data_IF_607874442393
#
_entry.id   IF_607874442393
#
_cell.length_a   1.000
_cell.length_b   1.000
_cell.length_c   1.000
_cell.angle_alpha   90.00
_cell.angle_beta   90.00
_cell.angle_gamma   90.00
#
_symmetry.space_group_name_H-M   'P 1'
#
loop_
_entity.id
_entity.type
_entity.pdbx_description
1 polymer ?
#
# COMPACT_ATOMS: atom_id res chain seq x y z
N UNK A 1 -8.18 1.28 13.86
CA UNK A 1 -6.44 1.18 13.18
C UNK A 1 -5.67 1.37 14.09
N UNK A 2 -5.20 2.91 14.55
CA UNK A 2 -4.77 3.17 15.40
C UNK A 2 -3.10 2.36 16.03
N UNK A 3 -4.20 1.26 17.62
CA UNK A 3 -3.50 0.65 17.68
C UNK A 3 -3.40 -0.45 17.34
N UNK A 4 -3.88 -0.81 16.27
CA UNK A 4 -3.34 -2.50 15.72
C UNK A 4 -2.65 -2.48 14.46
N UNK A 5 -2.43 -1.61 13.82
CA UNK A 5 -2.05 -1.30 12.48
C UNK A 5 -1.30 -0.34 12.20
N UNK A 6 -0.87 1.10 13.32
CA UNK A 6 -0.13 2.04 12.98
C UNK A 6 -1.11 3.29 12.07
N UNK A 7 -2.08 3.02 11.97
CA UNK A 7 -2.75 4.11 10.50
C UNK A 7 -4.16 4.56 11.70
N UNK A 8 -4.47 5.93 10.85
CA UNK A 8 -5.87 6.37 10.69
C UNK A 8 -6.88 5.93 10.38
N UNK A 9 -8.05 5.17 11.28
CA UNK A 9 -8.83 4.87 10.92
C UNK A 9 -9.94 5.86 9.53
N UNK A 10 -9.64 6.85 10.19
CA UNK A 10 -10.14 8.14 9.25
C UNK A 10 -9.59 7.99 7.91
N UNK A 11 -8.38 8.35 8.01
CA UNK A 11 -7.68 8.16 6.62
C UNK A 11 -7.73 7.08 5.80
N UNK A 12 -7.69 5.90 6.28
CA UNK A 12 -8.19 4.81 6.18
C UNK A 12 -9.67 4.71 5.17
N UNK A 13 -10.44 5.06 5.92
CA UNK A 13 -11.25 5.09 5.36
C UNK A 13 -12.35 5.81 4.14
N UNK A 14 -11.75 7.05 4.52
CA UNK A 14 -11.63 8.10 3.49
C UNK A 14 -11.01 7.73 2.35
N UNK A 15 -9.76 7.27 1.89
CA UNK A 15 -8.92 6.46 1.11
C UNK A 15 -9.94 5.37 0.32
N UNK A 16 -10.19 4.53 1.05
CA UNK A 16 -10.81 3.15 0.94
C UNK A 16 -12.16 3.66 0.09
N UNK A 17 -12.66 4.55 0.32
CA UNK A 17 -14.25 4.91 -0.22
C UNK A 17 -13.76 5.62 -1.30
N UNK A 18 -12.64 6.39 -1.51
CA UNK A 18 -12.38 6.90 -2.72
C UNK A 18 -11.61 5.87 -4.27
N UNK A 19 -11.40 4.72 -3.45
CA UNK A 19 -10.77 3.70 -4.48
C UNK A 19 -11.68 3.04 -4.88
N UNK A 20 -12.86 2.65 -4.26
CA UNK A 20 -14.25 1.99 -4.67
C UNK A 20 -15.27 2.67 -5.24
N UNK A 21 -14.79 4.17 -5.03
CA UNK A 21 -16.00 5.21 -5.83
C UNK A 21 -15.80 4.87 -7.40
N UNK A 22 -14.03 4.70 -7.76
CA UNK A 22 -13.94 4.90 -9.44
C UNK A 22 -12.45 3.87 -9.51
N UNK A 23 -12.44 2.59 -9.00
CA UNK A 23 -11.36 1.57 -9.59
C UNK A 23 -10.49 2.07 -10.76
N UNK A 24 -9.05 1.98 -10.67
CA UNK A 24 -8.77 1.62 -11.51
C UNK A 24 -8.58 3.37 -12.81
N UNK A 25 -9.00 4.41 -12.05
CA UNK A 25 -9.10 5.89 -12.96
C UNK A 25 -7.87 6.65 -12.27
N UNK A 26 -7.07 6.79 -13.61
CA UNK A 26 -6.28 7.85 -13.52
C UNK A 26 -6.29 9.13 -12.64
N UNK A 27 -6.09 9.76 -11.40
CA UNK A 27 -6.16 10.93 -10.89
C UNK A 27 -7.25 10.85 -9.53
N UNK A 28 -7.94 9.95 -9.80
CA UNK A 28 -9.02 9.53 -9.15
C UNK A 28 -9.22 8.46 -7.96
N UNK A 29 -8.51 7.62 -8.72
CA UNK A 29 -7.61 6.43 -7.61
C UNK A 29 -6.80 6.69 -6.98
N UNK A 30 -6.30 6.81 -5.54
CA UNK A 30 -5.19 6.99 -5.03
C UNK A 30 -4.44 5.86 -5.38
N UNK A 31 -5.13 4.36 -5.18
CA UNK A 31 -3.96 3.08 -5.26
C UNK A 31 -3.14 3.13 -6.64
N UNK A 32 -3.61 3.63 -7.99
CA UNK A 32 -3.29 3.78 -9.56
C UNK A 32 -2.18 4.97 -9.45
N UNK A 33 -2.44 5.74 -8.57
CA UNK A 33 -1.48 7.45 -8.61
C UNK A 33 -0.21 6.98 -7.89
N UNK A 34 0.60 6.35 -8.36
CA UNK A 34 2.05 5.73 -7.76
C UNK A 34 3.21 5.76 -8.51
N UNK A 35 2.93 6.96 -9.83
CA UNK A 35 3.77 7.24 -10.12
C UNK A 35 5.25 7.86 -10.16
N UNK A 36 6.20 7.36 -10.90
CA UNK A 36 6.36 6.74 -12.12
C UNK A 36 6.65 5.12 -11.99
N UNK A 37 7.07 4.40 -11.17
CA UNK A 37 7.16 3.42 -10.98
C UNK A 37 6.72 2.37 -11.59
N UNK A 38 5.13 2.26 -11.89
CA UNK A 38 4.78 1.04 -12.61
C UNK A 38 3.62 2.26 -14.11
N UNK A 39 3.16 1.61 -14.78
CA UNK A 39 2.91 2.23 -16.36
C UNK A 39 1.49 1.36 -15.91
N UNK A 40 0.71 2.40 -15.42
CA UNK A 40 -1.41 1.88 -15.07
C UNK A 40 -1.79 2.74 -15.91
N UNK A 41 -2.70 2.23 -17.00
CA UNK A 41 -4.15 2.57 -17.54
C UNK A 41 -3.23 4.19 -18.77
N UNK A 42 -4.12 4.89 -18.84
CA UNK A 42 -3.74 5.53 -19.79
C UNK A 42 -2.36 6.45 -19.52
N UNK A 43 -1.42 6.32 -18.59
CA UNK A 43 0.05 6.60 -17.98
C UNK A 43 0.81 5.53 -19.08
N UNK A 44 0.17 4.71 -19.43
CA UNK A 44 1.35 3.75 -20.04
C UNK A 44 1.40 4.39 -22.07
N UNK A 45 0.28 5.08 -22.28
CA UNK A 45 0.25 5.61 -23.57
C UNK A 45 1.26 6.47 -23.68
N UNK A 46 0.73 7.36 -22.65
CA UNK A 46 2.14 8.63 -22.62
C UNK A 46 3.39 8.34 -22.20
N UNK A 47 3.63 7.59 -21.36
CA UNK A 47 5.21 6.65 -21.18
C UNK A 47 5.76 6.50 -22.20
N UNK A 48 5.10 5.38 -23.16
CA UNK A 48 5.44 4.58 -24.36
C UNK A 48 5.77 6.01 -25.25
N UNK A 49 5.03 7.24 -25.56
CA UNK A 49 5.40 8.06 -26.42
C UNK A 49 6.55 8.83 -26.03
N UNK A 50 7.06 8.95 -24.58
CA UNK A 50 8.29 9.73 -23.93
C UNK A 50 9.35 9.11 -24.30
N UNK A 51 9.24 8.15 -24.25
CA UNK A 51 10.48 6.89 -24.41
C UNK A 51 11.22 6.99 -23.12
N UNK A 52 10.80 7.18 -22.33
CA UNK A 52 11.67 7.09 -21.04
C UNK A 52 11.82 5.91 -20.45
N UNK A 53 13.19 5.25 -19.92
CA UNK A 53 13.10 3.51 -19.48
C UNK A 53 13.80 3.50 -18.14
N UNK A 54 13.27 3.62 -17.31
CA UNK A 54 13.15 3.14 -16.24
C UNK A 54 13.36 1.96 -15.46
N UNK A 55 12.46 1.37 -15.96
CA UNK A 55 12.03 -0.27 -16.16
C UNK A 55 11.11 -0.92 -17.48
N UNK A 56 11.52 -2.16 -17.59
CA UNK A 56 11.07 -2.62 -18.77
C UNK A 56 9.53 -3.24 -18.47
N UNK A 57 9.04 -2.30 -19.24
CA UNK A 57 7.17 -2.66 -19.54
C UNK A 57 6.55 -3.72 -19.77
N UNK A 58 7.77 -4.23 -20.58
CA UNK A 58 7.25 -5.87 -21.05
C UNK A 58 7.51 -6.88 -20.33
N UNK A 59 8.30 -6.93 -19.38
CA UNK A 59 8.27 -7.70 -17.76
C UNK A 59 7.58 -7.27 -16.72
N UNK A 60 7.08 -6.04 -17.20
CA UNK A 60 6.33 -5.25 -15.81
C UNK A 60 5.32 -6.52 -15.01
N UNK A 61 4.57 -7.41 -15.82
CA UNK A 61 3.61 -8.24 -14.98
C UNK A 61 4.42 -9.12 -13.71
N UNK A 62 5.72 -9.22 -14.29
CA UNK A 62 6.41 -10.06 -13.32
C UNK A 62 6.78 -9.92 -12.01
N UNK A 63 7.21 -8.42 -12.33
CA UNK A 63 8.07 -7.76 -11.03
C UNK A 63 6.93 -6.64 -10.58
N UNK A 64 5.86 -6.53 -11.19
CA UNK A 64 4.28 -6.20 -10.32
C UNK A 64 3.85 -6.64 -9.28
N UNK A 65 3.65 -8.09 -9.02
CA UNK A 65 3.18 -8.42 -7.92
C UNK A 65 4.13 -8.72 -6.77
N UNK A 66 5.50 -8.87 -6.83
CA UNK A 66 6.91 -8.58 -6.14
C UNK A 66 6.99 -7.67 -5.75
N UNK A 67 7.04 -6.04 -6.33
CA UNK A 67 7.19 -4.73 -6.19
C UNK A 67 5.92 -4.05 -5.28
N UNK A 68 5.31 -4.27 -6.09
CA UNK A 68 4.15 -3.43 -6.57
C UNK A 68 2.97 -2.99 -4.95
N UNK A 69 2.31 -4.23 -5.09
CA UNK A 69 1.29 -4.17 -3.74
C UNK A 69 2.44 -3.89 -2.39
N UNK A 70 3.84 -4.46 -2.42
CA UNK A 70 4.70 -4.06 -0.90
C UNK A 70 4.83 -2.41 -0.64
N UNK A 71 5.42 -2.04 -2.07
CA UNK A 71 5.52 -0.49 -2.22
C UNK A 71 4.71 0.47 -2.08
N UNK A 72 3.43 -0.25 -2.61
CA UNK A 72 2.28 0.60 -2.41
C UNK A 72 1.96 0.63 -0.67
N UNK A 73 1.80 -0.48 -0.09
CA UNK A 73 1.79 -0.86 1.55
C UNK A 73 3.03 -0.01 2.65
N UNK A 74 4.20 -0.49 1.79
CA UNK A 74 4.67 -0.24 2.90
C UNK A 74 5.61 1.69 3.03
N UNK A 75 5.39 2.04 1.57
CA UNK A 75 6.14 3.10 1.70
C UNK A 75 4.58 4.31 1.25
N UNK A 76 4.11 4.35 0.29
CA UNK A 76 2.99 4.82 0.10
C UNK A 76 1.82 5.57 0.98
N UNK A 77 1.40 4.30 1.76
CA UNK A 77 0.34 4.22 2.79
C UNK A 77 0.55 4.68 3.45
N UNK A 78 2.32 4.51 4.25
CA UNK A 78 2.71 5.06 5.53
C UNK A 78 2.92 6.57 4.93
N UNK A 79 3.40 7.05 4.16
CA UNK A 79 3.58 8.30 3.51
C UNK A 79 2.23 9.24 3.76
N UNK A 80 1.85 8.77 2.99
CA UNK A 80 0.26 9.27 2.89
C UNK A 80 -0.59 9.68 4.63
N UNK A 81 -0.56 8.63 5.52
CA UNK A 81 -1.43 8.04 5.75
C UNK A 81 -0.84 9.13 7.22
N UNK A 82 1.01 9.72 7.37
CA UNK A 82 1.41 10.46 8.06
C UNK A 82 1.01 11.69 7.96
N UNK A 83 1.02 12.28 6.64
CA UNK A 83 1.18 13.17 5.73
C UNK A 83 -0.04 13.64 6.09
N UNK A 84 -1.52 12.89 6.14
CA UNK A 84 -2.45 13.27 6.77
C UNK A 84 -2.65 13.10 7.97
N UNK A 85 -2.40 12.38 8.88
CA UNK A 85 -2.83 12.96 10.07
C UNK A 85 -2.03 14.52 11.15
N UNK A 86 -1.01 14.64 10.22
CA UNK A 86 -0.26 15.89 10.24
C UNK A 86 -0.88 16.96 9.31
N UNK A 87 -1.39 17.12 8.21
CA UNK A 87 -2.32 18.07 7.56
C UNK A 87 -3.24 18.29 8.42
N UNK A 88 -4.38 17.39 8.41
CA UNK A 88 -5.37 17.25 9.22
C UNK A 88 -5.31 17.48 10.47
N UNK A 89 -4.50 17.21 11.05
CA UNK A 89 -3.97 18.01 12.95
C UNK A 89 -5.32 16.63 13.57
N UNK A 90 -4.83 15.30 12.99
CA UNK A 90 -5.93 14.45 13.66
C UNK A 90 -4.87 13.90 14.85
N UNK A 91 -4.80 14.12 15.72
CA UNK A 91 -3.50 14.04 17.15
C UNK A 91 -3.89 13.28 17.83
N UNK A 92 -5.25 12.71 17.97
CA UNK A 92 -5.83 11.73 18.71
C UNK A 92 -5.50 10.01 17.49
N UNK A 93 -5.05 9.88 16.48
CA UNK A 93 -4.95 9.44 15.75
C UNK A 93 -3.12 9.31 15.25
N UNK A 94 -2.55 10.29 15.77
CA UNK A 94 -1.28 10.26 15.54
C UNK A 94 -1.01 9.76 17.27
N UNK A 95 -1.07 9.96 18.15
CA UNK A 95 -0.97 9.42 19.23
C UNK A 95 -0.94 7.77 19.45
N UNK A 96 -2.57 7.69 18.84
CA UNK A 96 -2.42 6.17 18.25
C UNK A 96 -1.52 4.92 17.46
N UNK A 97 -1.42 5.97 16.77
CA UNK A 97 -0.11 5.36 15.57
C UNK A 97 1.76 5.41 16.39
N UNK A 98 1.62 6.45 16.82
CA UNK A 98 2.63 6.65 17.82
C UNK A 98 3.38 5.53 19.21
N UNK A 99 2.02 4.91 19.92
CA UNK A 99 1.97 4.19 20.93
C UNK A 99 1.80 2.71 20.51
N UNK A 100 1.36 2.52 19.17
CA UNK A 100 1.34 1.18 18.50
C UNK A 100 3.14 0.94 17.96
N UNK A 101 3.31 1.96 17.53
CA UNK A 101 5.53 1.87 16.94
C UNK A 101 6.05 1.42 18.19
N UNK A 102 5.60 2.53 18.86
CA UNK A 102 6.71 2.40 20.60
C UNK A 102 6.59 0.69 21.02
N UNK A 103 5.21 0.32 21.05
CA UNK A 103 4.96 -0.84 21.82
C UNK A 103 5.34 -2.04 20.74
N UNK A 104 5.35 -2.14 19.22
CA UNK A 104 6.31 -2.91 18.54
C UNK A 104 7.35 -2.78 18.59
N UNK A 105 8.32 -1.90 18.53
CA UNK A 105 9.50 -1.18 18.92
C UNK A 105 10.00 -2.00 20.40
N UNK A 106 9.25 -1.20 21.06
CA UNK A 106 10.17 -1.95 22.92
C UNK A 106 9.69 -3.62 22.83
N UNK A 107 8.83 -4.12 22.51
CA UNK A 107 8.31 -5.19 22.37
C UNK A 107 9.22 -6.53 21.48
N UNK A 108 9.72 -5.77 20.46
CA UNK A 108 10.88 -6.99 19.36
C UNK A 108 11.88 -6.63 19.53
N UNK A 109 12.36 -4.80 19.48
CA UNK A 109 14.09 -5.26 20.20
C UNK A 109 15.15 -5.67 20.85
N UNK A 110 14.57 -5.79 22.18
CA UNK A 110 15.34 -6.91 22.87
C UNK A 110 15.40 -7.98 22.35
N UNK A 111 14.66 -8.81 21.44
CA UNK A 111 14.84 -9.96 21.01
C UNK A 111 15.79 -9.88 19.77
N UNK A 112 15.46 -9.37 19.06
CA UNK A 112 15.70 -9.16 17.78
C UNK A 112 16.85 -7.86 16.94
N UNK A 113 17.15 -7.18 18.03
CA UNK A 113 17.75 -5.85 17.99
C UNK A 113 17.17 -5.50 17.02
N UNK A 114 17.03 -3.20 16.76
CA UNK A 114 17.35 -2.87 15.71
C UNK A 114 16.65 -3.01 14.17
N UNK A 115 18.12 -3.81 14.07
CA UNK A 115 17.44 -3.95 12.51
C UNK A 115 16.67 -5.43 12.04
N UNK A 116 16.83 -6.76 13.05
CA UNK A 116 16.20 -7.14 13.22
C UNK A 116 14.69 -7.18 13.71
N UNK A 117 14.38 -6.28 14.16
CA UNK A 117 12.82 -5.97 14.07
C UNK A 117 12.60 -4.83 12.98
N UNK A 118 13.34 -4.38 12.24
CA UNK A 118 13.16 -3.69 11.43
C UNK A 118 12.97 -4.72 9.86
N UNK A 119 13.65 -5.74 10.09
CA UNK A 119 13.47 -6.84 9.05
C UNK A 119 12.12 -7.45 9.43
N UNK A 120 11.69 -7.97 10.55
CA UNK A 120 10.09 -8.57 11.16
C UNK A 120 9.28 -7.59 10.64
N UNK A 121 9.05 -6.55 11.10
CA UNK A 121 8.28 -5.73 10.50
C UNK A 121 7.90 -5.54 9.01
N UNK A 122 8.73 -5.28 8.44
CA UNK A 122 8.80 -4.97 6.79
C UNK A 122 8.22 -6.51 6.34
N UNK A 123 9.14 -7.33 6.91
CA UNK A 123 8.57 -8.90 6.11
C UNK A 123 6.85 -9.20 6.28
N UNK A 124 6.45 -8.99 7.59
CA UNK A 124 5.36 -9.16 8.01
C UNK A 124 4.29 -8.18 7.20
N UNK A 125 4.71 -7.31 6.97
CA UNK A 125 3.75 -6.46 6.03
C UNK A 125 3.91 -6.83 4.36
N UNK A 126 4.76 -7.03 4.02
CA UNK A 126 5.18 -7.52 2.86
C UNK A 126 4.17 -9.30 2.33
N UNK A 127 4.23 -10.05 3.46
CA UNK A 127 3.08 -11.14 3.30
C UNK A 127 1.95 -10.60 2.90
N UNK A 128 1.95 -9.94 4.67
CA UNK A 128 -0.34 -9.36 4.81
C UNK A 128 -0.35 -8.85 3.11
N UNK A 129 0.35 -8.02 2.75
CA UNK A 129 0.09 -7.31 1.20
C UNK A 129 0.26 -8.00 -0.02
N UNK A 130 0.61 -9.00 -0.15
CA UNK A 130 0.66 -10.32 -0.85
C UNK A 130 -0.71 -11.03 -0.57
N UNK A 131 -0.98 -11.28 0.80
CA UNK A 131 -2.18 -12.10 1.12
C UNK A 131 -3.37 -11.35 0.62
N UNK A 132 -3.07 -9.96 0.56
CA UNK A 132 -4.47 -9.45 0.64
C UNK A 132 -4.69 -9.55 -0.91
N UNK A 133 -3.44 -9.23 -1.99
CA UNK A 133 -3.56 -9.00 -3.27
C UNK A 133 -3.98 -10.68 -4.15
N UNK A 134 -3.42 -11.85 -3.44
CA UNK A 134 -3.85 -13.36 -3.45
C UNK A 134 -5.69 -13.32 -3.19
N UNK A 135 -6.46 -13.04 -2.50
CA UNK A 135 -7.33 -12.66 -1.53
C UNK A 135 -8.43 -12.17 -2.54
N UNK A 136 -8.04 -11.02 -3.15
CA UNK A 136 -8.64 -10.24 -4.29
C UNK A 136 -9.25 -10.75 -5.36
N UNK A 137 -7.89 -11.80 -5.99
CA UNK A 137 -7.67 -12.61 -7.09
C UNK A 137 -8.73 -13.59 -7.26
N UNK A 138 -8.36 -14.41 -5.99
CA UNK A 138 -9.19 -15.78 -5.42
C UNK A 138 -10.85 -15.38 -5.68
N UNK A 139 -11.05 -14.19 -5.28
CA UNK A 139 -12.61 -13.95 -5.30
C UNK A 139 -13.01 -13.74 -6.03
N UNK A 140 -12.38 -12.30 -6.86
CA UNK A 140 -12.95 -12.71 -8.58
C UNK A 140 -12.87 -13.31 -9.48
N UNK A 141 -12.16 -14.29 -9.33
CA UNK A 141 -11.65 -15.83 -9.87
C UNK A 141 -13.25 -16.76 -9.67
N UNK A 142 -13.31 -16.73 -8.27
CA UNK A 142 -14.76 -17.31 -7.47
C UNK A 142 -15.69 -16.99 -8.32
N UNK A 143 -16.16 -15.54 -7.86
CA UNK A 143 -16.89 -15.07 -8.84
C UNK A 143 -17.25 -15.58 -10.45
N UNK A 144 -16.48 -14.97 -10.64
CA UNK A 144 -16.56 -15.77 -12.56
C UNK A 144 -17.31 -16.36 -12.89
N UNK A 145 -16.74 -17.63 -11.97
CA UNK A 145 -16.79 -18.79 -12.15
C UNK A 145 -18.48 -19.66 -11.32
N UNK A 146 -19.02 -18.66 -11.02
CA UNK A 146 -20.73 -18.69 -11.16
C UNK A 146 -21.55 -17.59 -12.20
N UNK A 147 -20.73 -17.33 -13.03
CA UNK A 147 -21.46 -16.39 -14.43
C UNK A 147 -21.52 -17.34 -15.40
N UNK A 148 -21.18 -18.61 -15.21
CA UNK A 148 -21.38 -19.17 -16.75
C UNK A 148 -21.79 -20.87 -16.01
#
# INVERSE_FOLDING_TARGET
>A
MGQLKGFSAHWWNFRHFQHHSKPNVFHKDPDVTVAPVFLLGESSVEYGKKKRRYLPYNHQHQYFFLIGPPLLTLVNFEVENLAYMLVCMKWADLVWALSFYIRFFSSYVPFYGISGTLLLFTSVRYELSGLMCWFHTFIHSFIHSFQH
#
